data_IF_900591919598
#
_entry.id   IF_900591919598
#
_cell.length_a   1.000
_cell.length_b   1.000
_cell.length_c   1.000
_cell.angle_alpha   90.00
_cell.angle_beta   90.00
_cell.angle_gamma   90.00
#
_symmetry.space_group_name_H-M   'P 1'
#
loop_
_entity.id
_entity.type
_entity.pdbx_description
1 polymer ?
#
# COMPACT_ATOMS: atom_id res chain seq x y z
N UNK A 1 -13.06 18.90 4.11
CA UNK A 1 -11.76 17.86 4.80
C UNK A 1 -12.10 17.02 4.14
N UNK A 2 -11.23 16.37 3.70
CA UNK A 2 -11.75 14.98 3.58
C UNK A 2 -11.69 13.54 4.71
N UNK A 3 -12.78 13.08 4.30
CA UNK A 3 -13.19 12.11 5.38
C UNK A 3 -12.07 11.05 4.77
N UNK A 4 -11.53 9.98 6.23
CA UNK A 4 -10.72 8.92 5.61
C UNK A 4 -11.78 7.66 6.25
N UNK A 5 -12.26 6.91 5.36
CA UNK A 5 -12.92 5.52 6.23
C UNK A 5 -12.04 4.45 5.85
N UNK A 6 -11.67 3.44 7.40
CA UNK A 6 -11.05 2.47 6.85
C UNK A 6 -12.15 1.11 7.00
N UNK A 7 -12.07 0.26 6.00
CA UNK A 7 -12.50 -0.78 6.44
C UNK A 7 -11.64 -2.54 6.25
N UNK A 8 -12.37 -2.92 7.10
CA UNK A 8 -11.63 -4.47 6.22
C UNK A 8 -12.80 -4.95 5.22
N UNK A 9 -12.54 -5.77 4.24
CA UNK A 9 -13.23 -6.05 2.92
C UNK A 9 -14.34 -6.54 3.33
N UNK A 10 -14.26 -7.15 4.18
CA UNK A 10 -15.65 -8.02 4.94
C UNK A 10 -16.79 -6.73 5.23
N UNK A 11 -16.75 -5.68 5.30
CA UNK A 11 -17.45 -5.04 6.16
C UNK A 11 -17.96 -3.86 4.77
N UNK A 12 -16.90 -3.80 3.59
CA UNK A 12 -17.58 -3.17 2.85
C UNK A 12 -18.91 -3.87 1.78
N UNK A 13 -19.51 -2.86 1.76
CA UNK A 13 -20.88 -3.13 0.32
C UNK A 13 -20.12 -3.55 -1.09
N UNK A 14 -21.22 -4.14 -1.56
CA UNK A 14 -20.42 -4.34 -3.13
C UNK A 14 -20.16 -3.05 -3.54
N UNK A 15 -20.84 -2.08 -3.64
CA UNK A 15 -20.77 -0.98 -4.13
C UNK A 15 -19.46 0.04 -4.22
N UNK A 16 -18.96 -0.11 -2.91
CA UNK A 16 -17.96 0.08 -2.23
C UNK A 16 -16.72 -1.23 -2.43
N UNK A 17 -16.85 -2.22 -2.86
CA UNK A 17 -15.85 -3.20 -3.50
C UNK A 17 -15.89 -2.32 -5.12
N UNK A 18 -16.63 -2.30 -5.85
CA UNK A 18 -17.05 -1.78 -7.17
C UNK A 18 -15.69 -0.68 -7.33
N UNK A 19 -16.38 0.64 -6.62
CA UNK A 19 -15.46 1.41 -6.18
C UNK A 19 -14.18 1.66 -6.44
N UNK A 20 -13.74 0.60 -5.51
CA UNK A 20 -12.43 0.90 -5.22
C UNK A 20 -11.67 0.24 -6.10
N UNK A 21 -12.37 -1.14 -7.20
CA UNK A 21 -12.01 -1.77 -7.91
C UNK A 21 -11.78 -0.73 -9.33
N UNK A 22 -12.98 0.12 -9.63
CA UNK A 22 -12.63 1.00 -10.53
C UNK A 22 -11.56 2.09 -10.09
N UNK A 23 -10.89 2.51 -9.10
CA UNK A 23 -9.83 3.50 -8.87
C UNK A 23 -9.09 2.69 -9.28
N UNK A 24 -8.76 1.27 -8.37
CA UNK A 24 -7.47 1.01 -8.88
C UNK A 24 -7.25 0.41 -10.39
N UNK A 25 -7.90 0.31 -10.96
CA UNK A 25 -8.19 -0.17 -12.50
C UNK A 25 -7.58 1.51 -13.01
N UNK A 26 -7.81 2.51 -12.93
CA UNK A 26 -7.76 3.74 -12.82
C UNK A 26 -6.32 4.31 -12.91
N UNK A 27 -5.70 3.59 -11.91
CA UNK A 27 -4.34 3.39 -11.79
C UNK A 27 -2.96 3.60 -12.36
N UNK A 28 -4.01 1.70 -12.99
CA UNK A 28 -3.06 1.16 -14.90
C UNK A 28 -1.88 0.27 -14.07
N UNK A 29 -1.28 0.48 -13.08
CA UNK A 29 -0.34 -0.13 -12.48
C UNK A 29 -0.80 -1.85 -12.36
N UNK A 30 -1.99 -2.64 -12.29
CA UNK A 30 -2.08 -3.17 -11.79
C UNK A 30 -2.74 -4.99 -12.79
N UNK A 31 -2.79 -5.94 -12.94
CA UNK A 31 -3.47 -6.85 -13.20
C UNK A 31 -4.76 -7.19 -13.23
N UNK A 32 -5.35 -6.94 -14.19
CA UNK A 32 -6.93 -7.07 -13.94
C UNK A 32 -7.21 -8.26 -13.86
N UNK A 33 -6.90 -9.02 -14.19
CA UNK A 33 -6.99 -10.55 -13.51
C UNK A 33 -7.02 -11.06 -12.35
N UNK A 34 -7.97 -11.43 -12.00
CA UNK A 34 -7.74 -12.05 -10.08
C UNK A 34 -7.88 -10.62 -9.13
N UNK A 35 -7.99 -9.60 -9.84
CA UNK A 35 -8.02 -8.29 -8.55
C UNK A 35 -9.59 -8.01 -7.97
N UNK A 36 -10.42 -8.41 -8.14
CA UNK A 36 -11.50 -8.60 -7.24
C UNK A 36 -11.28 -9.64 -5.97
N UNK A 37 -10.60 -10.46 -6.30
CA UNK A 37 -10.45 -11.55 -5.35
C UNK A 37 -9.31 -10.74 -4.34
N UNK A 38 -8.51 -10.17 -4.92
CA UNK A 38 -7.21 -9.80 -3.88
C UNK A 38 -7.46 -8.35 -3.52
N UNK A 39 -8.25 -8.03 -3.78
CA UNK A 39 -9.08 -6.94 -2.88
C UNK A 39 -9.53 -7.29 -2.36
N UNK A 40 -10.83 -8.72 -1.79
CA UNK A 40 -11.35 -8.98 -0.92
C UNK A 40 -10.41 -9.18 0.14
N UNK A 41 -9.31 -10.48 -0.55
CA UNK A 41 -8.32 -10.83 0.58
C UNK A 41 -7.30 -9.86 1.22
N UNK A 42 -7.51 -8.01 0.78
CA UNK A 42 -6.53 -7.52 1.71
C UNK A 42 -7.31 -7.41 3.29
N UNK A 43 -5.80 -6.63 3.83
CA UNK A 43 -6.20 -6.91 5.53
C UNK A 43 -7.16 -5.34 5.97
N UNK A 44 -6.84 -4.34 4.78
CA UNK A 44 -7.84 -3.22 5.54
C UNK A 44 -7.49 -2.60 3.41
N UNK A 45 -9.06 -1.68 3.54
CA UNK A 45 -9.51 -0.59 2.41
C UNK A 45 -9.32 0.28 3.00
N UNK A 46 -8.87 1.62 2.18
CA UNK A 46 -8.66 3.29 2.76
C UNK A 46 -9.61 3.62 1.53
N UNK A 47 -10.73 4.60 1.99
CA UNK A 47 -11.62 5.21 0.99
C UNK A 47 -11.21 7.01 1.49
N UNK A 48 -10.66 7.72 0.40
CA UNK A 48 -10.96 8.88 0.93
C UNK A 48 -12.26 9.51 0.58
N UNK A 49 -13.54 10.09 0.90
CA UNK A 49 -14.49 10.88 0.71
C UNK A 49 -14.19 12.37 0.69
N UNK A 50 -14.84 13.21 -0.70
CA UNK A 50 -15.31 14.62 -0.30
C UNK A 50 -16.74 14.68 -1.08
N UNK A 51 -17.00 15.70 0.02
CA UNK A 51 -19.04 15.30 -0.27
C UNK A 51 -19.47 13.99 -0.61
N UNK A 52 -19.00 13.21 0.26
CA UNK A 52 -19.75 11.88 0.61
C UNK A 52 -19.45 11.15 -1.16
N UNK A 53 -18.77 11.47 -2.08
CA UNK A 53 -17.60 10.66 -3.04
C UNK A 53 -16.53 10.50 -3.05
N UNK A 54 -16.20 9.22 -2.95
CA UNK A 54 -15.08 8.44 -2.97
C UNK A 54 -14.10 9.42 -4.17
N UNK A 55 -13.12 9.75 -3.83
CA UNK A 55 -11.93 10.59 -5.02
C UNK A 55 -10.54 10.08 -5.03
N UNK A 56 -9.94 8.94 -3.83
CA UNK A 56 -9.02 8.14 -3.78
C UNK A 56 -9.01 6.99 -2.58
N UNK A 57 -8.05 6.45 -2.93
CA UNK A 57 -7.97 4.61 -2.41
C UNK A 57 -6.92 4.22 -1.91
N UNK A 58 -6.32 3.62 -0.99
CA UNK A 58 -5.47 2.77 -0.90
C UNK A 58 -5.62 1.34 -0.09
N UNK A 59 -4.54 0.74 0.00
CA UNK A 59 -4.97 -0.80 0.52
C UNK A 59 -4.14 -1.13 1.48
N UNK A 60 -3.97 -1.76 2.58
CA UNK A 60 -3.13 -2.64 3.39
C UNK A 60 -3.42 -4.14 2.75
N UNK A 61 -2.69 -3.97 1.81
CA UNK A 61 -2.58 -5.72 1.07
C UNK A 61 -2.30 -6.80 1.99
N UNK A 62 -2.24 -8.01 1.27
CA UNK A 62 -1.46 -9.41 1.90
C UNK A 62 -1.17 -9.99 0.29
N UNK A 63 0.03 -9.43 -0.22
CA UNK A 63 0.48 -10.41 -0.84
C UNK A 63 0.63 -11.58 -1.08
N UNK A 64 0.05 -12.05 -2.22
CA UNK A 64 0.36 -14.07 -2.74
C UNK A 64 1.66 -13.87 -2.61
N UNK A 65 2.34 -15.46 -2.16
CA UNK A 65 3.58 -15.84 -1.81
C UNK A 65 4.56 -15.96 -3.34
N UNK A 66 4.06 -16.23 -4.42
CA UNK A 66 4.49 -16.34 -5.82
C UNK A 66 5.08 -14.52 -6.27
N UNK A 67 3.89 -13.77 -5.66
CA UNK A 67 4.17 -12.19 -6.01
C UNK A 67 5.20 -11.74 -5.34
N UNK A 68 5.11 -12.44 -3.86
CA UNK A 68 6.18 -11.90 -3.13
C UNK A 68 7.52 -11.97 -3.29
N UNK A 69 7.75 -13.65 -3.54
CA UNK A 69 8.97 -13.86 -4.09
C UNK A 69 9.56 -13.67 -5.31
N UNK A 70 8.69 -12.90 -6.53
CA UNK A 70 9.21 -12.47 -7.16
C UNK A 70 9.93 -11.12 -7.25
N UNK A 71 9.06 -10.40 -6.43
CA UNK A 71 9.74 -9.03 -6.29
C UNK A 71 10.85 -8.80 -5.31
N UNK A 72 10.90 -10.34 -4.23
CA UNK A 72 12.11 -10.38 -3.26
C UNK A 72 13.20 -10.95 -4.41
N UNK A 73 13.16 -11.63 -5.57
CA UNK A 73 13.83 -12.14 -6.09
C UNK A 73 14.66 -11.15 -7.28
N UNK A 74 13.86 -10.21 -8.02
CA UNK A 74 14.14 -9.43 -8.47
C UNK A 74 14.68 -8.13 -8.36
N UNK A 75 14.49 -7.64 -6.75
CA UNK A 75 15.08 -6.69 -6.32
C UNK A 75 16.06 -6.87 -5.40
N UNK A 76 16.33 -8.42 -4.99
CA UNK A 76 17.23 -8.64 -4.01
C UNK A 76 16.93 -8.50 -2.48
N UNK A 77 15.51 -7.51 -2.29
CA UNK A 77 15.30 -7.05 -1.04
C UNK A 77 15.22 -8.48 -0.44
N UNK A 78 15.00 -8.82 0.94
CA UNK A 78 14.98 -10.20 1.96
C UNK A 78 13.38 -9.54 2.06
N UNK A 79 11.84 -9.96 1.18
CA UNK A 79 10.51 -9.71 1.87
C UNK A 79 10.40 -11.01 2.69
N UNK A 80 10.66 -11.73 3.49
CA UNK A 80 10.50 -12.56 4.27
C UNK A 80 8.91 -12.07 5.19
N UNK A 81 7.84 -13.29 5.19
CA UNK A 81 6.08 -12.73 5.30
C UNK A 81 6.78 -12.42 6.67
N UNK A 82 7.27 -12.91 7.72
CA UNK A 82 7.39 -13.08 9.09
C UNK A 82 7.73 -11.52 9.45
N UNK A 83 8.75 -10.85 8.71
CA UNK A 83 9.24 -9.30 8.67
C UNK A 83 8.09 -8.75 7.79
N UNK A 84 7.69 -8.68 6.99
CA UNK A 84 6.84 -7.50 5.89
C UNK A 84 5.57 -8.82 5.90
N UNK A 85 4.61 -8.98 6.53
CA UNK A 85 3.32 -9.53 6.81
C UNK A 85 2.63 -9.15 5.33
N UNK A 86 2.62 -7.35 5.10
CA UNK A 86 1.41 -6.52 4.34
C UNK A 86 2.56 -5.89 3.77
N UNK A 87 1.75 -4.97 2.56
CA UNK A 87 2.10 -4.60 1.62
C UNK A 87 1.21 -3.32 1.37
N UNK A 88 1.67 -1.95 1.59
CA UNK A 88 1.20 -0.95 1.11
C UNK A 88 0.90 -0.58 -0.33
N UNK A 89 0.08 -0.36 -0.77
CA UNK A 89 -0.47 -0.71 -2.26
C UNK A 89 -1.54 0.19 -2.81
N UNK A 90 -1.94 -0.32 -3.64
CA UNK A 90 -3.27 0.52 -4.29
C UNK A 90 -3.31 2.23 -4.26
N UNK A 91 -2.80 2.42 -4.12
CA UNK A 91 -2.79 4.38 -3.72
C UNK A 91 -3.26 5.02 -5.44
N UNK A 92 -4.37 5.48 -4.93
CA UNK A 92 -4.56 6.03 -6.07
C UNK A 92 -5.83 7.79 -6.03
N UNK A 93 -5.51 8.57 -6.78
CA UNK A 93 -6.24 9.75 -6.21
C UNK A 93 -6.84 10.34 -7.66
N UNK A 94 -7.84 10.68 -7.65
CA UNK A 94 -8.35 11.25 -9.01
C UNK A 94 -7.94 12.10 -9.27
N UNK A 95 -7.59 12.75 -10.53
CA UNK A 95 -6.99 13.90 -10.98
C UNK A 95 -7.32 15.49 -10.94
N UNK A 96 -8.85 15.27 -10.54
CA UNK A 96 -9.62 16.65 -10.08
C UNK A 96 -8.97 16.97 -8.20
N UNK A 97 -8.72 15.93 -7.48
CA UNK A 97 -8.74 15.56 -5.91
C UNK A 97 -7.19 16.09 -5.73
N UNK A 98 -6.30 15.85 -6.60
CA UNK A 98 -4.67 15.71 -6.18
C UNK A 98 -3.81 17.19 -5.76
N UNK A 99 -3.03 17.40 -5.34
CA UNK A 99 -2.48 18.45 -4.91
C UNK A 99 -3.45 18.46 -3.87
N UNK A 100 -3.62 17.89 -3.03
CA UNK A 100 -4.55 17.69 -1.63
C UNK A 100 -3.85 17.24 -0.56
N UNK A 101 -2.63 16.28 -0.53
CA UNK A 101 -2.38 15.70 0.03
C UNK A 101 -2.56 14.21 0.10
N UNK A 102 -3.45 13.89 -0.43
CA UNK A 102 -4.62 12.71 -0.57
C UNK A 102 -4.14 11.33 -0.40
N UNK A 103 -3.04 10.90 -1.68
CA UNK A 103 -1.63 10.15 -1.36
C UNK A 103 -1.46 9.84 -0.24
N UNK A 104 -0.78 10.56 0.49
CA UNK A 104 0.07 10.76 1.74
C UNK A 104 -1.16 10.06 2.96
N UNK A 105 -1.97 11.03 3.38
CA UNK A 105 -3.07 10.66 4.06
C UNK A 105 -3.45 9.30 4.01
N UNK A 106 -4.08 8.67 2.67
CA UNK A 106 -4.32 7.19 2.38
C UNK A 106 -3.75 6.32 2.73
N UNK A 107 -2.45 6.70 2.90
CA UNK A 107 -0.99 5.83 3.06
C UNK A 107 -1.05 5.62 4.35
N UNK A 108 -0.54 6.68 4.92
CA UNK A 108 -1.30 6.91 6.75
C UNK A 108 -2.18 5.98 7.54
N UNK A 109 -3.60 6.17 6.66
CA UNK A 109 -4.29 5.43 7.33
C UNK A 109 -4.34 4.16 7.18
N UNK A 110 -3.88 3.56 5.86
CA UNK A 110 -3.51 1.95 5.26
C UNK A 110 -2.51 1.33 6.62
N UNK A 111 -1.42 2.32 6.65
CA UNK A 111 -0.49 1.87 7.59
C UNK A 111 -0.57 2.25 8.89
N UNK A 112 -1.33 2.37 9.68
CA UNK A 112 -1.69 2.42 10.71
C UNK A 112 -2.96 1.19 10.82
N UNK A 113 -3.32 0.62 9.99
CA UNK A 113 -4.04 -0.81 10.55
C UNK A 113 -3.61 -2.03 10.25
N UNK A 114 -1.84 -2.05 10.16
CA UNK A 114 -1.06 -3.01 10.49
C UNK A 114 -0.72 -3.14 11.48
N UNK A 115 -1.42 -1.87 12.54
CA UNK A 115 -0.60 -2.11 13.67
C UNK A 115 0.58 -2.32 14.26
N UNK A 116 1.83 -1.63 13.75
CA UNK A 116 2.82 -1.63 13.73
C UNK A 116 3.67 -2.82 13.08
N UNK A 117 2.96 -3.86 12.51
CA UNK A 117 3.80 -4.99 11.99
C UNK A 117 4.48 -4.30 10.59
N UNK A 118 5.33 -4.68 10.42
CA UNK A 118 6.57 -4.96 9.25
C UNK A 118 5.76 -4.28 7.88
N UNK A 119 5.62 -3.83 7.16
CA UNK A 119 4.91 -3.02 6.05
C UNK A 119 5.87 -2.73 4.51
N UNK A 120 5.96 -3.57 3.23
CA UNK A 120 7.23 -3.48 2.41
C UNK A 120 5.62 -2.41 1.03
N UNK A 121 6.34 -2.16 0.22
CA UNK A 121 6.13 -0.82 -0.92
C UNK A 121 6.76 -1.11 -2.33
N UNK A 122 6.25 -1.22 -3.29
CA UNK A 122 6.89 -1.28 -4.47
C UNK A 122 5.95 -0.11 -5.27
N UNK A 123 6.96 1.02 -5.58
CA UNK A 123 7.05 2.17 -6.86
C UNK A 123 7.64 2.17 -7.76
N UNK A 124 7.05 3.23 -8.77
CA UNK A 124 7.94 3.74 -9.80
C UNK A 124 9.35 4.21 -9.40
N UNK A 125 10.16 4.13 -9.71
CA UNK A 125 11.88 4.68 -9.75
C UNK A 125 11.17 6.17 -10.05
N UNK A 126 10.61 6.56 -11.00
CA UNK A 126 9.81 8.21 -11.21
C UNK A 126 9.15 8.92 -10.42
N UNK A 127 8.72 7.98 -9.80
CA UNK A 127 7.32 8.48 -8.71
C UNK A 127 7.61 8.82 -7.31
N UNK A 128 8.60 10.31 -7.83
CA UNK A 128 9.16 11.01 -6.66
C UNK A 128 8.25 11.21 -5.55
N UNK A 129 6.97 11.71 -5.83
CA UNK A 129 5.75 12.15 -4.61
C UNK A 129 5.75 10.84 -3.88
N UNK A 130 5.56 9.94 -4.50
CA UNK A 130 5.26 8.81 -3.43
C UNK A 130 6.66 8.29 -3.15
N UNK A 131 7.79 8.68 -3.26
CA UNK A 131 9.06 8.12 -2.63
C UNK A 131 8.90 9.07 -1.37
N UNK A 132 8.49 10.36 -1.30
CA UNK A 132 8.87 11.36 -0.43
C UNK A 132 7.62 10.73 0.51
N UNK A 133 6.55 10.87 0.20
CA UNK A 133 5.37 9.98 1.33
C UNK A 133 5.70 8.99 2.09
N UNK A 134 6.46 8.18 1.22
CA UNK A 134 6.98 6.89 2.19
C UNK A 134 7.57 7.13 3.10
N UNK A 135 8.71 7.46 2.47
CA UNK A 135 10.07 8.29 3.92
C UNK A 135 9.13 8.94 5.13
N UNK A 136 8.74 10.04 4.93
CA UNK A 136 7.75 10.46 5.89
C UNK A 136 6.81 9.29 6.51
N UNK A 137 6.55 8.13 6.00
CA UNK A 137 5.72 7.17 6.80
C UNK A 137 6.94 5.98 7.62
N UNK A 138 8.01 6.57 7.19
CA UNK A 138 9.45 5.61 8.19
C UNK A 138 9.96 4.49 7.07
N UNK A 139 9.42 4.37 5.63
CA UNK A 139 9.86 3.65 4.92
C UNK A 139 11.48 4.12 3.79
N UNK A 140 12.17 2.92 4.11
CA UNK A 140 13.69 3.18 3.52
C UNK A 140 13.21 2.41 2.33
N UNK A 141 14.34 2.73 0.82
CA UNK A 141 14.41 2.18 0.13
C UNK A 141 15.19 0.88 -0.43
N UNK A 142 14.62 -0.17 -0.40
CA UNK A 142 15.47 -1.44 -0.46
C UNK A 142 15.70 -2.33 -1.24
N UNK A 143 17.02 -2.93 -1.72
CA UNK A 143 17.35 -3.91 -2.73
C UNK A 143 17.66 -2.54 -4.32
N UNK A 144 17.44 -2.88 -5.01
CA UNK A 144 17.79 -2.45 -6.72
C UNK A 144 16.40 -2.53 -7.29
N UNK A 145 16.47 -1.38 -8.15
CA UNK A 145 15.31 -1.18 -8.81
C UNK A 145 15.33 -2.55 -10.13
N UNK A 146 14.18 -2.83 -10.26
CA UNK A 146 13.77 -3.60 -11.35
C UNK A 146 12.79 -3.43 -12.41
N UNK A 147 13.05 -4.28 -13.30
CA UNK A 147 11.95 -3.91 -14.32
C UNK A 147 10.13 -4.78 -14.03
N UNK A 148 9.38 -3.37 -14.17
CA UNK A 148 8.40 -3.76 -13.60
C UNK A 148 7.40 -5.23 -15.09
N UNK A 149 7.23 -6.34 -14.49
CA UNK A 149 6.30 -7.13 -15.46
C UNK A 149 5.17 -6.51 -16.39
N UNK A 150 5.10 -5.74 -16.23
CA UNK A 150 4.03 -4.98 -16.95
C UNK A 150 4.08 -3.54 -17.99
N UNK A 151 5.35 -3.41 -18.12
CA UNK A 151 5.67 -2.11 -18.99
C UNK A 151 7.39 -2.02 -18.81
N UNK A 152 8.14 -0.76 -19.69
CA UNK A 152 9.22 -0.64 -19.73
C UNK A 152 9.96 0.22 -18.61
N UNK A 153 9.20 0.47 -17.81
CA UNK A 153 9.28 0.96 -16.34
C UNK A 153 10.00 0.48 -15.24
N UNK A 154 10.87 1.28 -14.56
CA UNK A 154 11.21 0.26 -13.11
C UNK A 154 10.73 0.45 -12.18
N UNK A 155 10.42 -0.21 -11.03
CA UNK A 155 10.32 -0.18 -9.83
C UNK A 155 11.48 -0.40 -8.97
N UNK A 156 10.84 0.49 -7.29
CA UNK A 156 11.62 0.03 -6.56
C UNK A 156 11.12 -0.42 -5.28
N UNK A 157 11.66 -1.38 -4.38
CA UNK A 157 11.03 -1.82 -3.26
C UNK A 157 11.39 -0.54 -2.31
N UNK A 158 10.72 -0.22 -0.89
CA UNK A 158 10.58 0.36 -0.09
C UNK A 158 10.04 -0.48 1.23
N UNK A 159 10.90 -0.60 2.36
CA UNK A 159 10.13 -1.70 3.40
C UNK A 159 10.54 -0.37 4.44
N UNK A 160 9.36 -0.88 5.59
CA UNK A 160 9.56 -0.43 7.03
C UNK A 160 9.27 -1.17 7.99
N UNK A 161 10.15 -1.63 8.59
CA UNK A 161 10.38 -2.78 9.83
C UNK A 161 9.33 -2.99 10.49
N UNK A 162 8.76 -3.51 11.53
CA UNK A 162 8.01 -3.47 12.94
C UNK A 162 8.67 -2.70 13.44
N UNK A 163 7.27 -1.93 14.38
CA UNK A 163 8.16 -1.54 15.65
C UNK A 163 8.75 -2.10 16.72
N UNK A 164 9.68 -1.72 17.27
CA UNK A 164 10.07 -2.58 17.86
C UNK A 164 8.92 -2.06 19.56
N UNK A 165 8.87 -3.74 20.32
CA UNK A 165 7.87 -3.46 21.58
C UNK A 165 8.92 -2.38 22.64
N UNK A 166 8.03 -1.15 22.43
CA UNK A 166 8.91 -0.70 23.91
C UNK A 166 9.21 -1.15 25.13
N UNK A 167 10.68 -2.03 25.21
CA UNK A 167 10.69 -2.66 26.60
C UNK A 167 11.04 -1.74 27.92
N UNK A 168 9.89 -1.67 28.87
CA UNK A 168 9.83 -1.43 29.57
C UNK A 168 11.25 -1.12 30.38
N UNK A 169 11.80 -0.15 31.34
CA UNK A 169 13.03 -0.26 31.49
C UNK A 169 13.57 -1.10 32.67
N UNK A 170 12.17 -1.78 33.04
CA UNK A 170 12.48 -2.48 34.75
C UNK A 170 12.56 -3.82 34.38
N UNK A 171 12.53 -4.15 33.11
CA UNK A 171 12.49 -5.71 32.49
C UNK A 171 14.04 -5.76 31.85
N UNK A 172 14.84 -4.90 31.55
CA UNK A 172 16.16 -5.02 30.90
C UNK A 172 17.38 -5.21 32.28
N UNK A 173 17.17 -6.02 33.13
CA UNK A 173 18.05 -6.50 34.28
C UNK A 173 18.16 -8.22 34.29
#
# INVERSE_FOLDING_TARGET
>A
MPELIVKSPSECSNVEIGAFIAFVRAGGEVSILGLPERIRCAAALVFARIDGLVVGVAALKQPQASYRRRVSTESGAPLLIEEFPYELGWVYVSPESRGKRLSFLLSQAALAASKGAGVFATSRTENIAMHSSLAKLGFVATGNPFVSGRGKHSLQVFARHAAQPIIPPDLAR
#
